data_IF_940692937615
#
_entry.id   IF_940692937615
#
_cell.length_a   1.000
_cell.length_b   1.000
_cell.length_c   1.000
_cell.angle_alpha   90.00
_cell.angle_beta   90.00
_cell.angle_gamma   90.00
#
_symmetry.space_group_name_H-M   'P 1'
#
loop_
_entity.id
_entity.type
_entity.pdbx_description
1 polymer ?
#
# COMPACT_ATOMS: atom_id res chain seq x y z
N UNK A 1 5.54 -11.56 12.49
CA UNK A 1 6.56 -10.91 13.35
C UNK A 1 6.19 -9.29 12.86
N UNK A 2 6.86 -9.53 11.50
CA UNK A 2 6.93 -7.72 11.08
C UNK A 2 6.12 -7.23 10.28
N UNK A 3 5.11 -8.23 9.51
CA UNK A 3 4.10 -7.85 9.04
C UNK A 3 2.64 -7.13 9.40
N UNK A 4 2.52 -7.44 10.72
CA UNK A 4 1.63 -7.43 11.92
C UNK A 4 1.71 -6.04 12.28
N UNK A 5 2.96 -5.75 12.01
CA UNK A 5 2.92 -4.62 13.01
C UNK A 5 2.69 -3.56 11.76
N UNK A 6 3.58 -3.45 10.37
CA UNK A 6 3.07 -2.71 9.65
C UNK A 6 1.71 -2.52 9.29
N UNK A 7 0.94 -3.70 9.33
CA UNK A 7 -0.54 -3.68 8.99
C UNK A 7 -1.29 -2.84 9.78
N UNK A 8 -0.91 -3.01 11.04
CA UNK A 8 -1.53 -1.97 12.51
C UNK A 8 -1.62 -0.59 12.40
N UNK A 9 -0.29 -0.41 11.70
CA UNK A 9 0.36 1.06 11.42
C UNK A 9 -0.30 1.69 10.15
N UNK A 10 -0.82 0.85 9.46
CA UNK A 10 -1.53 0.82 8.31
C UNK A 10 -3.15 1.25 8.64
N UNK A 11 -3.69 0.21 9.03
CA UNK A 11 -4.84 0.32 9.73
C UNK A 11 -5.12 1.84 10.56
N UNK A 12 -4.17 2.29 11.20
CA UNK A 12 -4.33 3.52 11.72
C UNK A 12 -4.30 5.18 11.54
N UNK A 13 -3.74 4.73 9.96
CA UNK A 13 -3.61 5.77 8.78
C UNK A 13 -5.28 5.77 7.81
N UNK A 14 -5.38 4.42 7.63
CA UNK A 14 -6.44 4.25 6.67
C UNK A 14 -7.67 5.30 7.20
N UNK A 15 -8.44 5.92 6.32
CA UNK A 15 -9.82 5.82 6.64
C UNK A 15 -10.49 4.32 6.46
N UNK A 16 -12.04 5.05 7.48
CA UNK A 16 -12.79 3.62 6.70
C UNK A 16 -13.39 3.52 5.27
N UNK A 17 -12.82 2.39 5.18
CA UNK A 17 -13.00 2.04 3.26
C UNK A 17 -11.86 2.52 2.58
N UNK A 18 -10.50 2.70 3.60
CA UNK A 18 -9.21 2.78 1.61
C UNK A 18 -8.47 1.20 1.87
N UNK A 19 -8.54 0.82 0.79
CA UNK A 19 -7.53 -0.10 0.35
C UNK A 19 -5.99 0.28 -0.22
N UNK A 20 -5.29 -0.18 0.98
CA UNK A 20 -3.93 0.43 0.67
C UNK A 20 -2.91 -1.02 0.05
N UNK A 21 -2.41 -0.74 -0.48
CA UNK A 21 -1.34 -1.76 -1.61
C UNK A 21 -0.24 -1.25 -2.07
N UNK A 22 0.80 -2.11 -1.94
CA UNK A 22 2.46 -2.03 -1.95
C UNK A 22 2.72 -1.73 -3.87
N UNK A 23 3.70 -0.77 -3.82
CA UNK A 23 4.17 -0.96 -5.20
C UNK A 23 4.21 -2.31 -5.88
N UNK A 24 4.95 -3.05 -5.08
CA UNK A 24 5.05 -4.31 -6.02
C UNK A 24 3.75 -4.70 -6.75
N UNK A 25 2.43 -4.55 -5.58
CA UNK A 25 1.07 -5.18 -6.25
C UNK A 25 0.32 -4.31 -7.24
N UNK A 26 1.04 -2.82 -6.98
CA UNK A 26 0.62 -1.95 -7.99
C UNK A 26 1.47 -2.12 -9.61
N UNK A 27 2.24 -2.81 -9.69
CA UNK A 27 3.21 -3.04 -10.83
C UNK A 27 2.55 -4.30 -11.38
N UNK A 28 2.22 -5.46 -10.75
CA UNK A 28 0.93 -6.53 -11.20
C UNK A 28 -0.42 -5.81 -11.58
N UNK A 29 -0.43 -5.19 -10.82
CA UNK A 29 -1.61 -4.81 -11.48
C UNK A 29 -2.18 -3.15 -12.83
N UNK A 30 -0.72 -2.93 -13.41
CA UNK A 30 -0.41 -2.21 -14.14
C UNK A 30 -1.28 -2.73 -15.52
N UNK A 31 -2.19 -2.01 -16.06
CA UNK A 31 -2.70 -2.45 -17.23
C UNK A 31 -3.85 -3.05 -16.77
N UNK A 32 -4.07 -3.23 -15.85
CA UNK A 32 -5.84 -3.29 -15.46
C UNK A 32 -7.09 -2.50 -15.48
N UNK A 33 -7.49 -1.49 -16.32
CA UNK A 33 -8.51 -0.19 -16.09
C UNK A 33 -9.35 -0.19 -15.30
N UNK A 34 -9.78 -1.48 -14.97
CA UNK A 34 -10.81 -1.37 -13.93
C UNK A 34 -10.27 -1.41 -12.38
N UNK A 35 -8.79 -1.01 -11.74
CA UNK A 35 -8.27 -0.71 -10.98
C UNK A 35 -7.74 0.49 -11.35
N UNK A 36 -8.39 1.75 -10.44
CA UNK A 36 -7.91 3.19 -10.22
C UNK A 36 -7.44 3.20 -8.97
N UNK A 37 -6.05 3.42 -9.29
CA UNK A 37 -4.97 3.72 -8.30
C UNK A 37 -4.70 4.92 -7.90
N UNK A 38 -4.27 5.22 -6.87
CA UNK A 38 -3.48 6.89 -6.18
C UNK A 38 -2.28 6.68 -5.49
N UNK A 39 -1.36 7.56 -5.61
CA UNK A 39 -0.19 7.23 -5.04
C UNK A 39 -0.42 7.55 -3.94
N UNK A 40 -0.25 7.18 -2.49
CA UNK A 40 -0.56 7.60 -1.03
C UNK A 40 0.99 8.26 -0.23
N UNK A 41 1.55 7.16 -0.75
CA UNK A 41 2.75 7.54 -0.25
C UNK A 41 4.62 6.41 -0.40
N UNK A 42 5.44 7.11 0.55
CA UNK A 42 6.44 5.97 0.79
C UNK A 42 6.67 5.22 2.28
N UNK A 43 6.75 4.38 2.40
CA UNK A 43 7.03 4.52 3.84
C UNK A 43 8.07 2.97 3.74
N UNK A 44 8.46 2.83 4.94
CA UNK A 44 9.67 2.20 5.84
C UNK A 44 8.76 0.55 5.98
N UNK A 45 9.14 -0.35 5.16
CA UNK A 45 8.53 -1.55 5.91
C UNK A 45 9.78 -1.94 6.80
N UNK A 46 9.24 -2.43 8.20
CA UNK A 46 10.22 -3.20 8.83
C UNK A 46 10.64 -4.77 8.06
N UNK A 47 11.88 -4.67 7.80
CA UNK A 47 12.69 -5.71 6.89
C UNK A 47 13.23 -5.86 5.98
N UNK A 48 12.65 -4.40 5.49
CA UNK A 48 13.46 -4.33 4.17
C UNK A 48 14.33 -2.59 4.45
N UNK A 49 15.63 -2.65 4.25
CA UNK A 49 16.45 -1.59 4.30
C UNK A 49 15.86 -0.33 3.04
N UNK A 50 14.87 0.22 2.68
CA UNK A 50 14.36 0.62 1.56
C UNK A 50 12.76 0.91 1.82
N UNK A 51 12.71 2.31 0.96
CA UNK A 51 11.31 2.51 1.56
C UNK A 51 10.48 2.05 0.67
N UNK A 52 8.99 1.60 0.64
CA UNK A 52 8.11 1.19 -0.35
C UNK A 52 7.37 2.36 -0.73
N UNK A 53 6.80 2.60 -2.03
CA UNK A 53 6.06 2.98 -2.63
C UNK A 53 4.36 2.56 -2.11
N UNK A 54 3.48 3.13 -1.98
CA UNK A 54 2.28 2.54 -1.08
C UNK A 54 1.43 3.62 -2.35
N UNK A 55 0.10 2.81 -2.81
CA UNK A 55 -0.80 3.49 -3.37
C UNK A 55 -2.38 2.90 -2.26
N UNK A 56 -3.14 3.49 -3.47
CA UNK A 56 -4.34 3.51 -2.84
C UNK A 56 -4.98 3.08 -4.03
N UNK A 57 -6.74 2.18 -3.68
CA UNK A 57 -6.96 2.08 -4.64
C UNK A 57 -8.53 2.55 -4.66
N UNK A 58 -8.68 3.08 -5.54
CA UNK A 58 -9.92 4.03 -5.85
C UNK A 58 -11.16 3.03 -6.09
N UNK A 59 -12.03 2.66 -5.50
CA UNK A 59 -13.53 2.39 -5.90
C UNK A 59 -14.12 3.18 -6.37
#
# INVERSE_FOLDING_TARGET
GDVVNTAARLEKIAQANQILITGALHDQLKGQDDIKMKPFGRFELRGKNQEVDVFEVQS
#
